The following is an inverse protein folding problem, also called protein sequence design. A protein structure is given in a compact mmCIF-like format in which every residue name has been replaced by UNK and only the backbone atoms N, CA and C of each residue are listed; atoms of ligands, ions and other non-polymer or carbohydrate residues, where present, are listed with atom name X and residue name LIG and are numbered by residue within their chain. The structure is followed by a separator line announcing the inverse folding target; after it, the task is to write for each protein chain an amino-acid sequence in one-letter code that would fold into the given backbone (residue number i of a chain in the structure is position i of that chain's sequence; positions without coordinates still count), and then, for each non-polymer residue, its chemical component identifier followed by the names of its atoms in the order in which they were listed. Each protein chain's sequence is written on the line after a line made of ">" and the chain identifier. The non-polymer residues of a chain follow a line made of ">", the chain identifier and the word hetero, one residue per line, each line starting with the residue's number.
data_IF_782803295560
#
_entry.id   IF_782803295560
#
_cell.length_a   1.000
_cell.length_b   1.000
_cell.length_c   1.000
_cell.angle_alpha   90.00
_cell.angle_beta   90.00
_cell.angle_gamma   90.00
#
_symmetry.space_group_name_H-M   'P 1'
#
loop_
_entity.id
_entity.type
_entity.pdbx_description
1 polymer ?
#
# COMPACT_ATOMS: atom_id res chain seq x y z
N UNK A 1 17.87 -0.76 5.08
CA UNK A 1 16.42 -1.60 5.60
C UNK A 1 15.96 -0.66 4.71
N UNK A 2 15.27 -1.23 4.17
CA UNK A 2 14.11 -0.73 2.95
C UNK A 2 13.00 -0.33 3.42
N UNK A 3 12.55 -0.46 4.65
CA UNK A 3 11.22 -0.19 5.69
C UNK A 3 11.53 1.79 5.80
N UNK A 4 12.88 1.84 6.29
CA UNK A 4 13.53 3.30 6.35
C UNK A 4 13.22 4.02 5.01
N UNK A 5 13.60 3.55 4.25
CA UNK A 5 13.53 4.40 3.00
C UNK A 5 12.13 4.47 2.12
N UNK A 6 11.76 3.14 2.65
CA UNK A 6 10.09 3.96 2.34
C UNK A 6 9.41 4.54 3.18
N UNK A 7 9.75 4.99 4.88
CA UNK A 7 9.19 5.79 5.36
C UNK A 7 9.69 7.30 5.32
N UNK A 8 11.11 7.45 4.76
CA UNK A 8 11.10 8.88 4.30
C UNK A 8 10.62 9.45 3.40
N UNK A 9 10.31 8.20 2.15
CA UNK A 9 9.90 8.82 0.85
C UNK A 9 8.02 8.85 1.28
N UNK A 10 7.81 7.93 1.87
CA UNK A 10 5.96 8.75 3.19
C UNK A 10 6.10 9.57 3.27
N UNK A 11 7.15 9.99 3.86
CA UNK A 11 6.82 11.49 4.73
C UNK A 11 7.28 12.39 3.86
N UNK A 12 8.17 12.60 3.13
CA UNK A 12 7.79 13.33 1.99
C UNK A 12 6.71 13.46 1.28
N UNK A 13 6.03 12.65 1.01
CA UNK A 13 4.13 12.78 0.64
C UNK A 13 2.97 12.87 0.99
N UNK A 14 3.39 12.83 2.27
CA UNK A 14 2.31 13.20 3.25
C UNK A 14 2.09 14.23 3.37
N UNK A 15 0.92 14.76 2.74
CA UNK A 15 0.03 15.66 2.81
C UNK A 15 0.44 17.12 1.76
N UNK A 16 1.36 16.43 0.66
CA UNK A 16 2.52 17.12 -0.24
C UNK A 16 2.21 15.94 -2.34
N UNK A 17 0.57 16.82 -2.42
CA UNK A 17 0.45 15.94 -3.42
C UNK A 17 0.82 17.05 -4.63
N UNK A 18 1.54 17.88 -4.87
CA UNK A 18 2.15 18.33 -5.63
C UNK A 18 3.42 17.20 -6.33
N UNK A 19 3.99 16.97 -4.69
CA UNK A 19 5.37 15.71 -4.92
C UNK A 19 5.23 14.07 -5.46
N UNK A 20 3.74 14.11 -5.25
CA UNK A 20 3.34 12.78 -5.81
C UNK A 20 3.45 12.55 -7.38
N UNK A 21 2.86 13.68 -8.30
CA UNK A 21 2.93 13.34 -9.23
C UNK A 21 4.41 13.77 -9.79
N UNK A 22 5.16 14.73 -9.01
CA UNK A 22 6.65 14.56 -9.92
C UNK A 22 6.90 13.55 -9.53
N UNK A 23 7.14 12.61 -8.18
CA UNK A 23 7.76 11.38 -8.01
C UNK A 23 7.44 10.41 -9.15
N UNK A 24 6.55 10.31 -10.22
CA UNK A 24 5.88 9.43 -11.31
C UNK A 24 6.81 10.14 -12.45
N UNK A 25 7.91 11.17 -12.20
CA UNK A 25 8.50 11.24 -13.61
C UNK A 25 10.00 10.93 -13.18
N UNK A 26 10.04 10.20 -11.80
CA UNK A 26 11.29 9.63 -11.92
C UNK A 26 12.10 8.29 -12.63
N UNK A 27 12.92 8.23 -13.08
CA UNK A 27 12.65 6.69 -13.81
C UNK A 27 14.37 5.83 -13.30
N UNK A 28 13.94 4.94 -13.47
CA UNK A 28 15.30 4.02 -12.70
C UNK A 28 15.85 3.07 -13.60
N UNK A 29 17.25 3.26 -13.66
CA UNK A 29 17.46 1.88 -14.43
C UNK A 29 18.76 1.49 -13.66
N UNK A 30 18.43 -0.04 -13.27
CA UNK A 30 18.99 -1.28 -12.82
C UNK A 30 19.73 -1.97 -13.41
N UNK A 31 19.64 -1.82 -14.86
CA UNK A 31 20.75 -3.14 -15.41
C UNK A 31 20.87 -2.06 -16.80
N UNK A 32 22.23 -1.26 -17.19
CA UNK A 32 22.11 -0.92 -17.97
C UNK A 32 22.11 -1.48 -19.84
N UNK A 33 21.38 -2.53 -19.37
CA UNK A 33 21.19 -2.87 -20.32
C UNK A 33 19.56 -2.86 -20.69
N UNK A 34 18.72 -2.67 -19.70
CA UNK A 34 17.27 -2.03 -19.54
C UNK A 34 16.74 -1.23 -19.76
N UNK A 35 15.48 -1.44 -20.52
CA UNK A 35 14.75 0.44 -20.71
C UNK A 35 14.47 0.53 -18.61
N UNK A 36 14.58 2.01 -19.03
CA UNK A 36 14.01 2.44 -17.40
C UNK A 36 12.53 2.24 -17.16
N UNK A 37 12.63 2.41 -15.96
CA UNK A 37 11.17 1.90 -15.15
C UNK A 37 10.75 2.73 -14.69
N UNK A 38 9.47 3.06 -14.22
CA UNK A 38 9.06 4.26 -13.31
C UNK A 38 9.75 3.77 -11.92
N UNK A 39 9.74 4.90 -10.81
CA UNK A 39 10.05 4.24 -9.22
C UNK A 39 8.72 3.68 -9.19
N UNK A 40 7.59 3.95 -9.88
CA UNK A 40 6.20 3.21 -9.51
C UNK A 40 6.26 2.04 -9.57
N UNK A 41 6.62 2.14 -10.93
CA UNK A 41 6.38 0.10 -11.32
C UNK A 41 7.88 -0.64 -10.60
N UNK A 42 8.79 0.29 -10.28
CA UNK A 42 9.85 -0.65 -9.69
C UNK A 42 9.54 -0.76 -8.18
N UNK A 43 8.80 -0.23 -7.12
CA UNK A 43 8.44 -0.44 -6.19
C UNK A 43 7.43 -1.35 -6.50
N UNK A 44 5.90 -1.44 -7.22
CA UNK A 44 5.38 -2.31 -7.73
C UNK A 44 6.03 -3.68 -7.35
N UNK A 45 6.73 -4.01 -8.85
CA UNK A 45 7.30 -5.29 -9.09
C UNK A 45 8.75 -5.43 -8.04
N UNK A 46 9.14 -5.05 -6.92
CA UNK A 46 9.90 -5.36 -6.17
C UNK A 46 8.90 -5.79 -4.84
N UNK A 47 7.59 -5.29 -4.39
CA UNK A 47 6.17 -5.89 -3.59
C UNK A 47 5.98 -7.03 -4.20
N UNK A 48 5.60 -7.06 -5.54
CA UNK A 48 4.94 -8.21 -5.80
C UNK A 48 6.00 -9.82 -6.10
N UNK A 49 7.75 -9.53 -6.20
CA UNK A 49 8.66 -10.51 -6.51
C UNK A 49 9.25 -11.04 -4.97
N UNK A 50 8.70 -10.02 -3.52
CA UNK A 50 8.34 -10.78 -2.46
C UNK A 50 7.34 -11.90 -2.11
N UNK A 51 6.51 -11.96 -2.88
CA UNK A 51 5.16 -12.63 -2.49
C UNK A 51 4.48 -12.75 -1.36
N UNK A 52 4.64 -13.71 -0.46
CA UNK A 52 4.20 -13.53 0.89
C UNK A 52 5.46 -13.54 2.16
N UNK A 53 6.81 -13.47 1.92
CA UNK A 53 8.07 -13.04 2.62
C UNK A 53 7.79 -12.04 2.79
N UNK A 54 8.99 -11.88 4.04
CA UNK A 54 9.60 -10.30 4.71
C UNK A 54 8.47 -9.34 4.72
N UNK A 55 7.64 -9.54 5.59
CA UNK A 55 6.43 -8.84 6.06
C UNK A 55 6.80 -6.86 6.38
N UNK A 56 8.13 -7.27 6.74
CA UNK A 56 8.33 -5.98 6.85
C UNK A 56 8.82 -4.52 5.74
N UNK A 57 9.68 -5.50 4.96
CA UNK A 57 9.60 -4.91 3.65
C UNK A 57 8.66 -4.50 2.80
N UNK A 58 7.25 -5.54 2.81
CA UNK A 58 6.04 -5.12 2.34
C UNK A 58 4.95 -4.39 2.78
N UNK A 59 4.93 -4.08 4.41
CA UNK A 59 4.64 -3.11 5.58
C UNK A 59 4.96 -1.37 4.66
N UNK A 60 6.64 -1.75 4.42
CA UNK A 60 7.12 -0.54 4.02
C UNK A 60 6.47 0.30 2.80
N UNK A 61 6.74 -1.20 1.64
CA UNK A 61 6.59 -0.51 0.65
C UNK A 61 4.76 -0.08 -0.04
N UNK A 62 4.00 -0.99 1.13
CA UNK A 62 2.61 -0.70 1.05
C UNK A 62 2.35 0.40 1.57
N UNK A 63 2.46 1.26 3.07
CA UNK A 63 2.55 2.24 3.19
C UNK A 63 2.92 3.53 2.51
N UNK A 64 4.18 3.35 1.61
CA UNK A 64 4.47 4.03 0.83
C UNK A 64 3.26 4.23 -0.40
N UNK A 65 2.99 3.00 -1.24
CA UNK A 65 2.11 3.26 -2.31
C UNK A 65 0.78 3.60 -1.81
N UNK A 66 0.49 3.39 -0.26
CA UNK A 66 -0.86 3.73 0.25
C UNK A 66 -1.00 5.45 -0.15
N UNK A 67 0.23 6.09 0.86
CA UNK A 67 0.49 7.50 0.86
C UNK A 67 0.78 8.14 -0.53
N UNK A 68 0.92 6.97 -1.71
CA UNK A 68 1.24 8.20 -2.74
C UNK A 68 0.57 7.97 -3.64
N UNK A 69 -0.71 7.34 -3.69
CA UNK A 69 -2.07 6.73 -4.55
C UNK A 69 -2.64 7.76 -3.98
N UNK A 70 -3.23 8.52 -2.75
CA UNK A 70 -3.92 8.87 -2.56
C UNK A 70 -4.36 10.25 -2.75
N UNK A 71 -5.18 10.90 -2.74
CA UNK A 71 -5.18 12.36 -3.22
C UNK A 71 -4.44 12.40 -4.79
N UNK A 72 -4.23 10.84 -5.69
CA UNK A 72 -3.28 11.14 -6.69
C UNK A 72 -4.14 10.39 -7.63
N UNK A 73 -5.03 10.49 -8.61
CA UNK A 73 -5.54 9.78 -9.69
C UNK A 73 -4.88 9.51 -10.52
N UNK A 74 -3.49 10.05 -11.40
CA UNK A 74 -2.88 9.82 -11.70
C UNK A 74 -1.85 8.56 -11.63
N UNK A 75 -1.63 8.55 -10.58
CA UNK A 75 -0.81 7.10 -9.79
C UNK A 75 -1.43 6.11 -9.21
N UNK A 76 -2.73 6.42 -9.31
CA UNK A 76 -3.79 5.20 -9.28
C UNK A 76 -3.90 4.59 -10.91
N UNK A 77 -4.22 5.47 -11.77
CA UNK A 77 -4.41 5.37 -13.04
C UNK A 77 -2.95 4.38 -13.36
N UNK A 78 -1.89 4.98 -13.34
CA UNK A 78 -0.39 4.43 -13.66
C UNK A 78 -0.48 2.94 -13.13
N UNK A 79 -0.63 2.68 -11.63
CA UNK A 79 -1.05 1.57 -10.89
C UNK A 79 -1.48 0.69 -11.46
N UNK A 80 -3.06 0.66 -11.23
CA UNK A 80 -3.81 -0.10 -11.73
C UNK A 80 -3.70 -0.63 -13.27
N UNK A 81 -3.36 0.44 -14.13
CA UNK A 81 -3.11 -0.22 -15.26
C UNK A 81 -2.47 -1.38 -15.67
N UNK A 82 -1.42 -1.87 -14.66
CA UNK A 82 -0.59 -3.06 -14.86
C UNK A 82 -1.23 -4.21 -13.69
N UNK A 83 -1.51 -5.47 -14.58
CA UNK A 83 -2.74 -6.29 -14.68
C UNK A 83 -1.72 -6.99 -12.99
N UNK A 84 -0.69 -7.19 -13.36
CA UNK A 84 0.12 -7.96 -12.16
C UNK A 84 0.10 -6.73 -10.93
N UNK A 85 -0.36 -5.43 -10.79
CA UNK A 85 -0.02 -5.04 -9.71
C UNK A 85 -1.82 -5.39 -8.85
N UNK A 86 -3.37 -5.38 -9.71
CA UNK A 86 -4.38 -5.49 -9.45
C UNK A 86 -4.18 -7.66 -9.26
N UNK A 87 -3.56 -8.14 -9.76
CA UNK A 87 -3.67 -9.93 -9.30
C UNK A 87 -2.91 -9.72 -8.04
N UNK A 88 -1.64 -9.34 -8.23
CA UNK A 88 -1.19 -9.15 -6.59
C UNK A 88 -1.94 -9.02 -5.37
N UNK A 89 -2.84 -7.41 -5.41
CA UNK A 89 -3.58 -7.09 -4.18
C UNK A 89 -4.79 -7.89 -4.19
N UNK A 90 -5.06 -8.49 -5.38
CA UNK A 90 -6.75 -9.73 -4.97
C UNK A 90 -6.26 -11.01 -4.76
N UNK A 91 -4.79 -11.46 -4.90
CA UNK A 91 -4.52 -12.77 -4.39
C UNK A 91 -3.76 -13.00 -3.31
N UNK A 92 -3.14 -12.07 -2.84
CA UNK A 92 -2.94 -12.22 -1.55
C UNK A 92 -3.15 -11.68 -0.65
N UNK A 93 -4.34 -11.27 -0.95
CA UNK A 93 -5.43 -10.42 0.24
C UNK A 93 -5.62 -11.91 1.23
N UNK A 94 -5.32 -12.90 0.71
CA UNK A 94 -5.69 -14.59 1.67
C UNK A 94 -4.61 -14.64 1.89
N UNK A 95 -3.38 -14.90 1.41
CA UNK A 95 -2.31 -15.00 1.36
C UNK A 95 -2.16 -15.71 2.76
N UNK A 96 -1.67 -16.50 3.21
CA UNK A 96 -0.34 -17.25 4.42
C UNK A 96 0.93 -16.77 4.06
N UNK A 97 1.84 -16.03 5.30
CA UNK A 97 3.08 -15.47 5.68
C UNK A 97 3.84 -16.86 5.32
N UNK A 98 4.90 -16.81 4.61
CA UNK A 98 5.91 -17.85 4.85
C UNK A 98 6.81 -17.63 5.73
N UNK A 99 6.73 -15.78 6.37
CA UNK A 99 8.32 -15.70 7.18
C UNK A 99 6.86 -14.49 8.55
N UNK A 100 7.83 -14.07 9.54
CA UNK A 100 7.43 -13.37 10.60
C UNK A 100 6.02 -13.84 11.13
N UNK A 101 5.88 -13.25 12.02
CA UNK A 101 4.47 -14.15 12.70
C UNK A 101 3.49 -13.59 12.28
N UNK A 102 2.35 -14.41 12.49
CA UNK A 102 0.82 -14.31 11.91
C UNK A 102 0.37 -12.78 11.96
N UNK A 103 0.66 -12.28 13.22
CA UNK A 103 0.44 -10.64 13.38
C UNK A 103 0.92 -9.93 12.70
N UNK A 104 2.34 -10.29 12.61
CA UNK A 104 2.99 -9.30 10.88
C UNK A 104 2.34 -10.07 9.63
N UNK A 105 1.47 -10.72 9.53
CA UNK A 105 1.05 -11.31 8.00
C UNK A 105 -0.09 -10.61 8.24
N UNK A 106 -0.72 -10.54 9.28
CA UNK A 106 -2.47 -9.68 9.38
C UNK A 106 -2.26 -8.25 9.05
N UNK A 107 -1.08 -7.09 9.40
CA UNK A 107 -0.96 -6.56 9.37
C UNK A 107 -0.49 -6.02 7.51
N UNK A 108 -0.16 -7.05 7.16
CA UNK A 108 0.17 -6.48 5.64
C UNK A 108 -0.83 -6.78 4.76
N UNK A 109 -2.07 -7.93 5.12
CA UNK A 109 -3.11 -8.61 4.60
C UNK A 109 -4.03 -6.83 4.74
N UNK A 110 -3.80 -6.28 5.90
CA UNK A 110 -4.95 -5.12 6.12
C UNK A 110 -4.34 -3.84 4.89
N UNK A 111 -2.75 -4.08 5.27
CA UNK A 111 -2.19 -2.87 4.26
C UNK A 111 -2.44 -3.02 2.96
N UNK A 112 -2.50 -4.43 2.41
CA UNK A 112 -2.84 -4.70 0.97
C UNK A 112 -4.58 -4.59 0.45
N UNK A 113 -5.41 -4.26 1.53
CA UNK A 113 -6.83 -3.85 1.85
C UNK A 113 -7.06 -2.55 1.37
N UNK A 114 -6.12 -2.15 2.55
CA UNK A 114 -5.66 -0.67 2.63
C UNK A 114 -5.67 0.09 0.81
N UNK A 115 -4.59 -0.36 0.52
CA UNK A 115 -4.03 0.07 -0.62
C UNK A 115 -5.26 -0.04 -2.33
N UNK A 116 -5.58 -1.18 -1.78
CA UNK A 116 -6.60 -1.63 -2.83
C UNK A 116 -8.10 -0.86 -2.65
N UNK A 117 -8.28 -0.35 -1.23
CA UNK A 117 -9.41 0.51 -0.93
C UNK A 117 -8.83 1.61 -1.71
N UNK A 118 -7.61 2.42 -1.82
CA UNK A 118 -7.13 3.79 -2.27
C UNK A 118 -7.41 3.77 -3.52
N UNK A 119 -7.08 2.45 -3.85
CA UNK A 119 -7.36 2.93 -5.51
C UNK A 119 -8.77 2.63 -6.21
N UNK A 120 -9.64 1.64 -5.13
CA UNK A 120 -11.06 2.12 -5.70
C UNK A 120 -11.69 3.60 -5.66
N UNK A 121 -11.12 4.19 -4.34
CA UNK A 121 -11.89 5.58 -4.16
C UNK A 121 -11.27 6.82 -4.87
N UNK A 122 -9.86 6.69 -5.19
CA UNK A 122 -9.65 7.71 -6.50
C UNK A 122 -9.07 7.39 -7.88
N UNK A 123 -9.78 6.50 -8.44
CA UNK A 123 -9.98 6.38 -9.81
C UNK A 123 -10.91 6.69 -10.56
N UNK A 124 -10.10 8.08 -10.41
CA UNK A 124 -10.86 9.24 -11.52
C UNK A 124 -10.84 8.48 -12.84
N UNK A 125 -11.31 7.44 -13.10
CA UNK A 125 -11.66 7.38 -15.01
C UNK A 125 -12.47 8.34 -15.11
N UNK A 126 -12.75 9.60 -15.41
CA UNK A 126 -13.38 10.31 -15.38
C UNK A 126 -13.85 10.68 -17.30
N UNK A 127 -13.06 9.83 -17.75
CA UNK A 127 -13.11 9.68 -19.59
C UNK A 127 -13.87 8.23 -19.73
N UNK A 128 -13.72 7.04 -18.82
CA UNK A 128 -13.79 5.58 -19.56
C UNK A 128 -14.43 4.95 -18.40
N UNK A 129 -15.69 5.39 -18.18
CA UNK A 129 -17.03 4.46 -16.72
C UNK A 129 -16.58 3.08 -17.04
N UNK A 130 -16.68 2.87 -17.86
CA UNK A 130 -15.34 1.15 -18.13
C UNK A 130 -14.98 0.50 -17.24
N UNK A 131 -13.89 1.57 -17.34
CA UNK A 131 -12.68 1.24 -16.50
C UNK A 131 -12.70 1.44 -14.83
N UNK A 132 -13.15 2.73 -14.06
CA UNK A 132 -13.81 2.41 -13.11
C UNK A 132 -14.43 1.00 -12.45
N UNK A 133 -15.58 0.69 -13.54
CA UNK A 133 -16.27 -0.61 -13.15
C UNK A 133 -15.30 -1.81 -13.83
N UNK A 134 -14.14 -1.99 -14.07
CA UNK A 134 -13.31 -2.85 -14.22
C UNK A 134 -12.98 -3.11 -13.04
N UNK A 135 -12.46 -2.27 -12.51
CA UNK A 135 -11.65 -2.55 -10.75
C UNK A 135 -12.68 -3.05 -9.88
N UNK A 136 -13.67 -2.47 -9.67
CA UNK A 136 -14.53 -2.44 -8.96
C UNK A 136 -15.43 -3.60 -9.13
N UNK A 137 -16.03 -4.48 -9.84
CA UNK A 137 -16.37 -5.74 -10.52
C UNK A 137 -14.95 -6.62 -10.28
N UNK A 138 -13.76 -6.24 -10.48
CA UNK A 138 -12.74 -7.15 -10.10
C UNK A 138 -12.49 -7.57 -8.80
N UNK A 139 -12.60 -6.54 -7.68
CA UNK A 139 -12.55 -6.47 -6.57
C UNK A 139 -13.60 -7.29 -5.77
N UNK A 140 -15.18 -6.95 -6.07
CA UNK A 140 -16.23 -7.43 -5.69
C UNK A 140 -16.04 -9.11 -6.32
N UNK A 141 -15.88 -9.14 -7.29
CA UNK A 141 -15.97 -11.00 -7.51
C UNK A 141 -14.47 -11.85 -6.46
N UNK A 142 -13.43 -11.10 -6.23
CA UNK A 142 -12.63 -12.01 -5.84
C UNK A 142 -11.93 -11.56 -4.70
N UNK A 143 -12.64 -10.48 -3.56
CA UNK A 143 -12.30 -10.29 -2.72
C UNK A 143 -13.88 -9.89 -1.93
N UNK A 144 -14.70 -9.17 -2.64
CA UNK A 144 -15.93 -8.46 -1.82
C UNK A 144 -15.54 -7.65 -0.49
N UNK A 145 -17.07 -6.31 -0.45
CA UNK A 145 -16.43 -5.74 0.17
C UNK A 145 -16.27 -5.99 1.76
N UNK A 146 -16.98 -6.90 2.56
CA UNK A 146 -17.31 -7.25 3.38
C UNK A 146 -15.91 -7.43 4.41
N UNK A 147 -15.24 -8.55 3.13
CA UNK A 147 -14.14 -8.84 3.42
C UNK A 147 -12.33 -7.82 3.82
N UNK A 148 -12.82 -6.88 2.91
CA UNK A 148 -11.82 -5.42 2.67
C UNK A 148 -12.09 -4.61 4.44
N UNK A 149 -13.21 -4.81 4.53
CA UNK A 149 -13.41 -4.20 5.67
C UNK A 149 -13.21 -4.94 7.04
N UNK A 150 -13.49 -5.66 7.41
CA UNK A 150 -12.57 -7.20 8.10
C UNK A 150 -11.36 -6.97 8.25
N UNK A 151 -10.57 -7.03 7.53
CA UNK A 151 -9.02 -6.33 6.96
C UNK A 151 -8.66 -5.22 7.45
N UNK A 152 -9.37 -4.51 7.03
CA UNK A 152 -9.12 -2.83 7.45
C UNK A 152 -9.32 -2.95 9.24
N UNK A 153 -10.34 -3.19 9.79
CA UNK A 153 -10.60 -3.39 11.25
C UNK A 153 -9.73 -4.00 11.33
N UNK A 154 -9.41 -5.15 11.31
CA UNK A 154 -8.60 -6.30 11.30
C UNK A 154 -6.86 -5.67 11.89
N UNK A 155 -6.95 -4.47 10.33
CA UNK A 155 -5.37 -3.78 10.94
C UNK A 155 -5.47 -2.39 11.98
N UNK A 156 -6.66 -1.74 12.44
CA UNK A 156 -7.15 -1.12 13.29
C UNK A 156 -6.92 -1.50 14.67
N UNK A 157 -7.32 -2.87 14.93
CA UNK A 157 -6.76 -3.20 16.13
C UNK A 157 -5.62 -4.15 16.53
N UNK A 158 -4.73 -4.27 15.33
CA UNK A 158 -3.41 -5.25 15.51
C UNK A 158 -2.74 -4.39 16.68
N UNK A 159 -1.45 -5.38 17.38
CA UNK A 159 -1.09 -4.47 18.57
C UNK A 159 -0.26 -3.42 17.83
N UNK A 160 0.19 -4.21 16.37
CA UNK A 160 1.49 -3.11 16.04
C UNK A 160 1.01 -1.65 15.48
N UNK A 161 -0.47 -1.65 15.51
CA UNK A 161 -1.11 -0.94 14.97
C UNK A 161 -1.42 0.42 16.45
N UNK A 162 -1.34 -0.38 17.20
CA UNK A 162 -2.18 0.41 18.86
C UNK A 162 -0.73 0.92 19.31
N UNK A 163 0.42 0.11 19.28
CA UNK A 163 1.72 0.55 19.78
C UNK A 163 2.42 1.58 18.55
N UNK A 164 1.85 1.50 17.38
CA UNK A 164 2.42 2.65 16.30
C UNK A 164 1.47 4.13 16.54
N UNK A 165 0.62 3.70 16.98
CA UNK A 165 -0.52 4.70 17.22
C UNK A 165 -0.14 5.90 18.23
N UNK A 166 0.47 5.29 19.36
CA UNK A 166 1.11 6.13 20.90
C UNK A 166 2.19 7.06 20.92
N UNK A 167 2.81 6.94 19.64
CA UNK A 167 3.92 8.19 20.05
C UNK A 167 4.51 7.93 19.02
N UNK A 168 5.05 9.02 18.47
CA UNK A 168 6.06 9.07 17.21
C UNK A 168 7.26 8.58 17.76
N UNK A 169 7.94 8.69 18.79
CA UNK A 169 8.90 7.93 18.61
C UNK A 169 8.85 6.69 18.14
N UNK A 170 10.09 5.94 17.86
CA UNK A 170 9.77 4.05 17.56
C UNK A 170 10.14 3.37 18.63
N UNK A 171 9.08 3.01 19.86
CA UNK A 171 9.87 2.21 21.01
C UNK A 171 9.62 0.47 20.24
N UNK A 172 10.96 0.55 19.58
CA UNK A 172 11.80 -0.77 18.95
C UNK A 172 12.55 -0.94 20.00
N UNK A 173 12.94 -2.47 19.59
CA UNK A 173 14.23 -3.18 20.88
C UNK A 173 15.28 -3.22 19.34
N UNK A 174 14.33 -3.65 18.36
CA UNK A 174 15.14 -3.97 17.14
C UNK A 174 14.63 -3.10 15.68
N UNK A 175 15.21 -2.67 14.88
CA UNK A 175 14.81 -2.76 13.67
C UNK A 175 13.87 -3.07 13.10
N UNK A 176 14.11 -4.59 13.44
CA UNK A 176 12.63 -5.77 12.83
C UNK A 176 11.28 -5.35 13.65
N UNK A 177 11.46 -5.12 14.77
CA UNK A 177 9.79 -4.52 15.52
C UNK A 177 9.48 -3.76 14.41
N UNK A 178 9.95 -2.94 13.70
CA UNK A 178 8.97 -1.68 13.29
C UNK A 178 7.92 -2.20 11.96
N UNK A 179 7.23 -2.47 12.16
CA UNK A 179 5.84 -2.64 10.99
C UNK A 179 5.26 -1.36 10.48
N UNK A 180 4.52 -0.68 11.31
CA UNK A 180 4.03 0.27 11.01
C UNK A 180 5.09 1.88 11.24
N UNK A 181 4.44 3.06 10.79
CA UNK A 181 5.13 4.29 11.32
C UNK A 181 3.57 5.00 11.96
N UNK A 182 3.78 5.47 12.81
CA UNK A 182 3.11 6.73 13.77
C UNK A 182 2.25 7.70 12.37
N UNK A 183 2.95 8.56 11.92
CA UNK A 183 2.02 9.46 11.06
C UNK A 183 1.47 8.61 9.87
N UNK A 184 1.79 7.06 9.45
CA UNK A 184 0.81 6.40 8.42
C UNK A 184 -0.63 5.76 9.71
N UNK A 185 -0.15 5.77 11.04
CA UNK A 185 -1.41 5.50 11.40
C UNK A 185 -2.69 6.52 11.20
N UNK A 186 -2.19 7.62 11.47
CA UNK A 186 -3.39 9.18 11.52
C UNK A 186 -3.38 8.74 10.16
N UNK A 187 -2.84 8.92 9.14
CA UNK A 187 -2.79 8.64 7.84
C UNK A 187 -4.45 7.60 7.20
N UNK A 188 -3.71 6.64 8.15
CA UNK A 188 -4.89 5.29 7.66
C UNK A 188 -6.20 5.78 8.57
N UNK A 189 -6.21 6.68 9.47
CA UNK A 189 -7.32 6.13 10.41
C UNK A 189 -8.08 7.78 9.21
N UNK A 190 -7.54 8.50 8.91
CA UNK A 190 -8.56 9.32 8.12
C UNK A 190 -8.93 9.26 7.10
N UNK A 191 -8.32 8.04 6.24
CA UNK A 191 -9.21 7.54 4.79
C UNK A 191 -10.27 6.29 5.53
N UNK A 192 -9.71 5.80 6.20
CA UNK A 192 -10.90 4.78 6.95
C UNK A 192 -11.81 5.45 7.66
N UNK A 193 -12.17 6.57 8.35
CA UNK A 193 -13.11 7.45 8.25
C UNK A 193 -14.09 8.26 7.65
N UNK A 194 -13.45 7.83 6.44
CA UNK A 194 -14.35 8.85 4.72
C UNK A 194 -15.10 7.20 4.22
N UNK A 195 -14.74 6.01 4.77
CA UNK A 195 -15.26 4.81 4.32
C UNK A 195 -16.27 4.99 4.81
N UNK A 196 -17.24 5.49 5.87
CA UNK A 196 -18.25 5.70 6.75
C UNK A 196 -18.78 3.78 7.39
N UNK A 197 -17.51 3.60 7.99
CA UNK A 197 -18.07 2.15 9.15
C UNK A 197 -18.06 2.53 10.23
#
# INVERSE_FOLDING_TARGET
>A
MVWFGCVCLLHCLLDADHLKQQLLRVQLTTNPSETPSSLLQHLSTILISLGNRRPQTRAGLLMLLSTWLHNCPLAVTQFISVEENVQYLTTHIDGYGTEGSEDDNQVVRGLIAFLLTICLIFDESDEDKNRKNALSVVVERRVGKEKLVELLEGLSHSEHYVKAAQRPQPLAKTAQDLLLDYHFTKFFKSVEGLLGF
#
